data_IF_887382654226
#
_entry.id   IF_887382654226
#
_cell.length_a   1.000
_cell.length_b   1.000
_cell.length_c   1.000
_cell.angle_alpha   90.00
_cell.angle_beta   90.00
_cell.angle_gamma   90.00
#
_symmetry.space_group_name_H-M   'P 1'
#
loop_
_entity.id
_entity.type
_entity.pdbx_description
1 polymer ?
#
# COMPACT_ATOMS: atom_id res chain seq x y z
N UNK A 1 44.08 24.49 29.10
CA UNK A 1 45.37 23.92 28.11
C UNK A 1 46.34 24.90 27.40
N UNK A 2 45.94 26.02 26.64
CA UNK A 2 46.73 26.22 25.69
C UNK A 2 47.54 27.65 26.51
N UNK A 3 47.11 28.26 27.54
CA UNK A 3 47.64 28.80 28.59
C UNK A 3 49.26 28.18 29.04
N UNK A 4 49.05 26.50 29.46
CA UNK A 4 50.31 25.97 29.88
C UNK A 4 50.49 25.52 28.85
N UNK A 5 50.42 25.25 27.18
CA UNK A 5 51.47 25.22 26.22
C UNK A 5 52.05 26.41 26.13
N UNK A 6 52.13 27.45 26.32
CA UNK A 6 52.58 29.27 26.19
C UNK A 6 53.68 29.08 27.08
N UNK A 7 53.27 28.17 28.44
CA UNK A 7 54.33 28.64 29.76
C UNK A 7 55.36 27.92 29.31
N UNK A 8 55.00 26.47 28.67
CA UNK A 8 55.83 25.43 28.02
C UNK A 8 57.27 25.64 27.38
N UNK A 9 56.41 26.60 26.01
CA UNK A 9 57.32 27.20 25.17
C UNK A 9 58.13 28.25 25.89
N UNK A 10 57.54 29.15 26.84
CA UNK A 10 58.66 30.13 27.39
C UNK A 10 59.95 29.71 28.06
N UNK A 11 59.57 28.59 29.07
CA UNK A 11 60.37 27.84 29.80
C UNK A 11 61.22 27.30 29.07
N UNK A 12 60.89 26.65 27.85
CA UNK A 12 61.77 25.58 27.07
C UNK A 12 63.22 26.41 25.98
N UNK A 13 62.23 27.72 25.60
CA UNK A 13 63.39 28.53 25.23
C UNK A 13 64.10 29.02 26.20
N UNK A 14 64.05 29.90 27.45
CA UNK A 14 64.69 29.95 28.87
C UNK A 14 65.71 29.17 29.02
N UNK A 15 65.65 27.99 29.14
CA UNK A 15 66.21 26.72 29.30
C UNK A 15 67.17 26.72 28.33
N UNK A 16 67.27 27.25 27.36
CA UNK A 16 67.89 26.80 25.89
C UNK A 16 69.07 28.25 25.91
N UNK A 17 68.65 29.32 26.31
CA UNK A 17 69.37 30.42 26.49
C UNK A 17 69.83 30.85 27.97
N UNK A 18 69.88 30.53 28.78
CA UNK A 18 69.97 30.50 30.42
C UNK A 18 70.69 29.65 30.94
N UNK A 19 72.09 29.61 31.37
CA UNK A 19 72.77 28.86 32.05
C UNK A 19 72.33 28.40 33.46
N UNK A 20 71.70 29.35 34.56
CA UNK A 20 71.19 29.11 35.72
C UNK A 20 69.62 28.72 35.74
N UNK A 21 69.34 28.30 34.58
CA UNK A 21 67.99 27.79 34.54
C UNK A 21 67.28 26.92 35.65
N UNK A 22 66.68 26.74 36.55
CA UNK A 22 65.98 26.01 37.19
C UNK A 22 65.47 24.69 36.76
N UNK A 23 65.51 23.71 36.56
CA UNK A 23 64.52 22.55 35.76
C UNK A 23 63.39 22.38 37.19
N UNK A 24 63.43 22.53 37.92
CA UNK A 24 62.22 21.81 39.06
C UNK A 24 61.21 22.92 38.60
N UNK A 25 61.15 24.29 37.55
CA UNK A 25 60.08 25.16 37.18
C UNK A 25 59.26 24.17 35.78
N UNK A 26 59.82 23.57 35.26
CA UNK A 26 59.24 22.70 34.06
C UNK A 26 58.33 21.45 34.38
N UNK A 27 58.99 20.49 35.96
CA UNK A 27 58.74 19.96 36.49
C UNK A 27 57.35 20.44 37.37
N UNK A 28 57.13 21.58 38.14
CA UNK A 28 55.58 21.84 38.17
C UNK A 28 55.10 22.22 37.14
N UNK A 29 55.01 22.83 36.29
CA UNK A 29 54.62 23.25 34.97
C UNK A 29 53.94 21.83 34.67
N UNK A 30 54.58 20.73 34.86
CA UNK A 30 54.16 19.59 33.91
C UNK A 30 53.29 18.51 34.98
N UNK A 31 53.56 18.87 36.47
CA UNK A 31 52.36 18.79 37.52
C UNK A 31 50.90 19.16 36.82
N UNK A 32 51.24 20.29 36.47
CA UNK A 32 49.65 21.39 35.82
C UNK A 32 49.76 20.99 34.83
N UNK A 33 49.91 20.39 33.71
CA UNK A 33 49.74 19.48 32.96
C UNK A 33 48.71 18.19 32.54
N UNK A 34 49.64 17.49 33.93
CA UNK A 34 48.71 16.49 34.47
C UNK A 34 47.18 16.39 35.03
N UNK A 35 47.23 16.99 36.10
CA UNK A 35 45.98 17.68 36.34
C UNK A 35 44.96 18.11 35.71
N UNK A 36 45.40 19.21 34.91
CA UNK A 36 44.43 19.79 33.05
C UNK A 36 43.72 18.92 31.98
N UNK A 37 45.15 17.28 32.22
CA UNK A 37 44.76 16.61 30.68
C UNK A 37 43.85 15.80 31.82
N UNK A 38 43.93 15.48 33.04
CA UNK A 38 42.63 14.51 33.67
C UNK A 38 41.48 15.49 33.57
N UNK A 39 41.69 16.68 33.96
CA UNK A 39 40.11 17.37 33.95
C UNK A 39 39.30 17.25 32.93
N UNK A 40 40.52 18.06 31.62
CA UNK A 40 39.71 17.09 29.95
C UNK A 40 39.32 16.37 29.96
N UNK A 41 40.10 15.17 30.14
CA UNK A 41 39.28 13.49 29.89
C UNK A 41 37.96 13.53 30.85
N UNK A 42 38.23 13.75 32.21
CA UNK A 42 36.71 13.87 32.65
C UNK A 42 35.61 14.47 32.25
N UNK A 43 36.12 15.40 31.95
CA UNK A 43 34.89 16.55 31.34
C UNK A 43 34.45 16.01 30.45
N UNK A 44 35.41 15.78 29.20
CA UNK A 44 34.95 14.65 27.83
C UNK A 44 34.17 13.54 28.04
N UNK A 45 34.77 12.93 28.33
CA UNK A 45 34.02 11.40 29.20
C UNK A 45 32.51 11.35 29.58
N UNK A 46 32.25 12.57 30.45
CA UNK A 46 31.39 13.18 31.19
C UNK A 46 30.24 13.55 29.96
N UNK A 47 30.78 14.54 29.14
CA UNK A 47 29.92 14.79 28.49
C UNK A 47 29.51 13.75 27.38
N UNK A 48 30.70 13.14 26.82
CA UNK A 48 29.87 12.07 26.03
C UNK A 48 29.28 10.66 26.70
N UNK A 49 29.05 10.37 27.82
CA UNK A 49 27.79 9.59 28.65
C UNK A 49 26.68 10.54 28.54
N UNK A 50 26.53 11.65 28.80
CA UNK A 50 25.54 12.64 28.85
C UNK A 50 25.08 12.77 27.10
N UNK A 51 25.86 12.67 26.02
CA UNK A 51 25.70 12.66 25.01
C UNK A 51 24.76 11.68 24.28
N UNK A 52 25.39 10.43 25.27
CA UNK A 52 24.60 8.53 24.67
C UNK A 52 23.55 8.69 25.15
N UNK A 53 23.36 9.32 26.55
CA UNK A 53 22.11 9.18 26.77
C UNK A 53 21.02 10.17 26.16
N UNK A 54 21.13 11.02 25.85
CA UNK A 54 19.98 12.08 25.49
C UNK A 54 20.04 11.40 24.00
N UNK A 55 21.25 10.70 23.13
CA UNK A 55 20.80 9.99 22.43
C UNK A 55 20.14 9.21 22.48
N UNK A 56 20.18 7.59 23.07
CA UNK A 56 19.10 6.69 23.37
C UNK A 56 18.08 6.81 23.46
N UNK A 57 17.62 8.19 24.39
CA UNK A 57 16.54 8.72 24.67
C UNK A 57 15.56 8.79 23.37
N UNK A 58 16.39 9.90 22.80
CA UNK A 58 15.75 10.29 21.58
C UNK A 58 15.30 9.46 20.49
N UNK A 59 16.22 8.64 20.31
CA UNK A 59 16.11 7.37 19.80
C UNK A 59 14.96 6.03 19.94
N UNK A 60 14.95 5.96 21.12
CA UNK A 60 13.68 5.11 22.02
C UNK A 60 12.40 6.12 22.09
N UNK A 61 12.48 7.44 21.78
CA UNK A 61 11.38 8.22 21.82
C UNK A 61 11.01 7.93 19.88
N UNK A 62 11.85 7.93 19.13
CA UNK A 62 11.48 7.36 17.84
C UNK A 62 11.03 6.30 17.35
N UNK A 63 11.50 5.17 18.18
CA UNK A 63 11.16 4.07 18.31
C UNK A 63 9.51 3.83 18.84
N UNK A 64 8.93 4.17 19.53
CA UNK A 64 7.82 4.40 20.08
C UNK A 64 7.20 4.91 19.58
N UNK A 65 7.08 5.96 18.66
CA UNK A 65 6.38 6.95 17.75
C UNK A 65 6.49 6.04 16.46
N UNK A 66 7.32 5.56 15.84
CA UNK A 66 7.15 4.60 14.76
C UNK A 66 6.06 3.64 15.16
N UNK A 67 6.51 2.90 15.82
CA UNK A 67 5.97 1.47 16.35
C UNK A 67 4.16 1.99 16.36
N UNK A 68 4.01 3.00 17.33
CA UNK A 68 2.41 3.90 17.35
C UNK A 68 2.03 3.77 15.66
N UNK A 69 3.13 4.86 14.89
CA UNK A 69 2.12 4.92 13.39
C UNK A 69 1.92 3.80 12.53
N UNK A 70 2.78 2.87 12.76
CA UNK A 70 3.00 1.01 11.92
C UNK A 70 1.79 0.41 12.64
N UNK A 71 1.30 0.45 14.28
CA UNK A 71 0.33 -0.18 14.43
C UNK A 71 -0.90 0.29 14.26
N UNK A 72 -1.05 1.42 14.28
CA UNK A 72 -2.15 1.99 13.34
C UNK A 72 -2.34 1.90 11.67
N UNK A 73 -1.51 2.24 11.45
CA UNK A 73 -1.88 2.16 9.64
C UNK A 73 -1.92 0.17 9.62
N UNK A 74 -1.47 -0.77 10.07
CA UNK A 74 -1.88 -2.00 9.52
C UNK A 74 -3.33 -2.32 10.55
N UNK A 75 -3.68 -1.43 11.73
CA UNK A 75 -4.93 -2.07 11.85
C UNK A 75 -6.24 -1.10 10.70
N UNK A 76 -6.07 -0.26 10.00
CA UNK A 76 -6.13 0.42 8.76
C UNK A 76 -6.53 -0.33 7.95
N UNK A 77 -4.97 -0.85 7.43
CA UNK A 77 -4.91 -1.87 6.22
C UNK A 77 -5.76 -2.84 6.77
N UNK A 78 -6.27 -3.62 7.83
CA UNK A 78 -6.55 -5.06 8.11
C UNK A 78 -7.88 -4.24 7.77
N UNK A 79 -8.59 -3.50 8.25
CA UNK A 79 -9.96 -2.93 8.03
C UNK A 79 -10.27 -2.64 6.91
N UNK A 80 -9.51 -2.14 5.74
CA UNK A 80 -9.71 -1.87 4.70
C UNK A 80 -9.59 -3.27 3.88
N UNK A 81 -9.01 -4.30 4.14
CA UNK A 81 -9.19 -5.62 3.49
C UNK A 81 -10.33 -6.24 3.59
N UNK A 82 -10.74 -5.94 4.88
CA UNK A 82 -11.89 -6.86 5.42
C UNK A 82 -13.57 -5.85 4.77
N UNK A 83 -12.92 -5.07 4.72
CA UNK A 83 -14.21 -3.92 4.28
C UNK A 83 -14.13 -3.89 2.32
N UNK A 84 -13.28 -4.14 2.22
CA UNK A 84 -12.80 -4.55 0.21
C UNK A 84 -13.54 -6.18 0.11
N UNK A 85 -12.80 -6.92 0.53
CA UNK A 85 -13.47 -8.61 0.47
C UNK A 85 -14.92 -8.12 0.94
N UNK A 86 -15.55 -7.98 1.83
CA UNK A 86 -17.22 -7.76 1.80
C UNK A 86 -17.76 -6.75 0.86
N UNK A 87 -17.54 -5.53 0.47
CA UNK A 87 -18.14 -5.13 -0.79
C UNK A 87 -17.76 -6.13 -2.23
N UNK A 88 -16.93 -6.81 -2.24
CA UNK A 88 -16.33 -7.50 -3.39
C UNK A 88 -17.18 -8.81 -3.66
N UNK A 89 -17.80 -9.67 -2.56
CA UNK A 89 -18.42 -10.35 -2.31
C UNK A 89 -19.85 -10.09 -2.56
N UNK A 90 -20.25 -9.25 -2.10
CA UNK A 90 -21.65 -8.50 -2.46
C UNK A 90 -21.75 -7.83 -3.58
N UNK A 91 -21.24 -7.39 -4.38
CA UNK A 91 -21.13 -7.42 -5.95
C UNK A 91 -20.91 -8.66 -6.79
N UNK A 92 -20.42 -9.53 -5.89
CA UNK A 92 -20.23 -11.01 -6.95
C UNK A 92 -21.59 -11.62 -6.86
N UNK A 93 -21.55 -11.64 -5.58
CA UNK A 93 -23.27 -12.02 -5.89
C UNK A 93 -24.11 -11.28 -6.15
N UNK A 94 -24.36 -10.21 -6.40
CA UNK A 94 -25.22 -9.22 -6.70
C UNK A 94 -25.58 -9.64 -8.85
N UNK A 95 -24.19 -9.50 -9.08
CA UNK A 95 -23.72 -9.60 -10.77
C UNK A 95 -24.04 -11.44 -10.43
N UNK A 96 -23.80 -12.39 -10.20
CA UNK A 96 -24.37 -13.80 -10.15
C UNK A 96 -26.12 -14.03 -10.47
N UNK A 97 -26.64 -13.18 -9.19
CA UNK A 97 -28.22 -13.41 -9.24
C UNK A 97 -28.65 -12.53 -10.38
N UNK A 98 -28.17 -11.41 -10.90
CA UNK A 98 -28.34 -10.61 -12.56
C UNK A 98 -27.88 -11.84 -13.33
N UNK A 99 -27.13 -12.42 -13.06
CA UNK A 99 -26.83 -13.51 -14.49
C UNK A 99 -27.84 -14.46 -14.49
N UNK A 100 -28.01 -15.10 -13.22
CA UNK A 100 -29.30 -16.18 -13.02
C UNK A 100 -30.67 -15.76 -13.66
N UNK A 101 -31.07 -14.21 -13.03
CA UNK A 101 -32.19 -13.56 -13.62
C UNK A 101 -32.14 -13.74 -15.08
N UNK A 102 -31.43 -13.01 -15.95
CA UNK A 102 -30.80 -12.58 -17.30
C UNK A 102 -31.33 -14.39 -18.00
N UNK A 103 -30.76 -15.08 -17.57
CA UNK A 103 -30.57 -16.56 -18.18
C UNK A 103 -32.11 -17.12 -18.13
N UNK A 104 -32.84 -16.97 -17.01
CA UNK A 104 -33.90 -17.26 -16.38
C UNK A 104 -35.13 -16.83 -17.62
N UNK A 105 -35.14 -15.44 -17.72
CA UNK A 105 -35.62 -14.68 -19.01
C UNK A 105 -35.80 -14.66 -20.30
N UNK A 106 -34.30 -14.98 -20.66
CA UNK A 106 -33.62 -15.86 -21.68
C UNK A 106 -34.37 -17.07 -22.54
N UNK A 107 -34.49 -18.04 -21.04
CA UNK A 107 -35.54 -19.17 -21.31
C UNK A 107 -36.75 -19.30 -21.52
N UNK A 108 -37.40 -18.28 -21.10
CA UNK A 108 -38.76 -17.64 -21.13
C UNK A 108 -39.22 -17.35 -22.12
N UNK A 109 -38.19 -16.61 -22.97
CA UNK A 109 -38.50 -15.87 -24.10
C UNK A 109 -38.32 -16.49 -25.17
N UNK A 110 -37.24 -18.06 -25.18
CA UNK A 110 -37.21 -18.61 -26.11
C UNK A 110 -38.06 -19.22 -26.31
N UNK A 111 -38.82 -20.42 -25.20
CA UNK A 111 -40.10 -21.21 -24.93
C UNK A 111 -41.77 -20.31 -25.84
N UNK A 112 -41.77 -18.95 -25.15
CA UNK A 112 -42.76 -18.34 -26.10
C UNK A 112 -42.55 -18.05 -27.63
N UNK A 113 -40.91 -17.82 -27.88
CA UNK A 113 -40.47 -17.58 -29.19
C UNK A 113 -40.93 -18.71 -30.42
N UNK A 114 -40.88 -20.15 -28.91
CA UNK A 114 -40.96 -21.50 -29.91
C UNK A 114 -42.79 -21.54 -30.35
N UNK A 115 -43.10 -21.09 -29.00
CA UNK A 115 -44.81 -21.45 -29.36
C UNK A 115 -45.27 -20.67 -30.52
N UNK A 116 -44.87 -19.00 -30.71
CA UNK A 116 -45.54 -18.17 -31.41
C UNK A 116 -45.05 -18.76 -32.53
N UNK A 117 -43.74 -19.33 -32.66
CA UNK A 117 -43.54 -19.59 -34.20
C UNK A 117 -43.91 -21.01 -34.53
N UNK A 118 -44.31 -22.07 -33.72
CA UNK A 118 -45.18 -23.05 -34.00
C UNK A 118 -46.40 -22.88 -34.36
N UNK A 119 -47.23 -22.03 -33.87
CA UNK A 119 -48.69 -21.12 -33.93
C UNK A 119 -48.54 -20.40 -35.54
N UNK A 120 -47.70 -19.87 -35.97
CA UNK A 120 -47.35 -19.32 -36.83
C UNK A 120 -47.27 -20.44 -37.95
N UNK A 121 -46.60 -21.24 -37.84
CA UNK A 121 -46.41 -22.40 -38.91
C UNK A 121 -47.42 -23.42 -39.58
N UNK A 122 -48.52 -23.15 -38.38
CA UNK A 122 -49.70 -23.95 -38.03
C UNK A 122 -50.56 -23.07 -38.61
N UNK A 123 -50.49 -22.28 -38.52
CA UNK A 123 -51.34 -20.85 -39.24
C UNK A 123 -50.99 -20.90 -40.78
N UNK A 124 -50.14 -20.93 -41.38
CA UNK A 124 -49.47 -20.95 -42.33
C UNK A 124 -49.95 -22.27 -43.19
N UNK A 125 -50.12 -23.69 -42.53
CA UNK A 125 -49.71 -24.70 -43.21
C UNK A 125 -51.68 -24.82 -42.99
N UNK A 126 -52.55 -24.59 -42.08
CA UNK A 126 -53.85 -24.30 -42.44
C UNK A 126 -54.08 -23.82 -43.19
N UNK A 127 -53.55 -22.42 -43.88
CA UNK A 127 -54.22 -21.87 -44.99
C UNK A 127 -53.52 -21.98 -46.37
N UNK A 128 -52.27 -22.81 -46.54
CA UNK A 128 -51.71 -23.54 -46.94
C UNK A 128 -52.81 -24.47 -47.99
N UNK A 129 -53.33 -25.53 -46.81
CA UNK A 129 -54.11 -26.49 -47.10
C UNK A 129 -56.11 -25.98 -47.70
N UNK A 130 -56.01 -25.09 -46.79
CA UNK A 130 -56.87 -24.16 -47.28
C UNK A 130 -57.51 -23.99 -49.12
N UNK A 131 -56.29 -23.19 -49.56
CA UNK A 131 -55.82 -22.55 -50.40
C UNK A 131 -55.44 -23.80 -51.66
N UNK A 132 -54.92 -24.88 -51.10
CA UNK A 132 -55.33 -26.23 -51.73
C UNK A 132 -56.57 -26.95 -51.89
N UNK A 133 -57.52 -26.75 -51.02
CA UNK A 133 -58.57 -27.29 -50.85
C UNK A 133 -59.98 -26.20 -51.93
N UNK A 134 -58.96 -24.83 -51.96
CA UNK A 134 -60.02 -24.23 -52.55
C UNK A 134 -59.88 -24.46 -54.20
N UNK A 135 -58.63 -24.20 -54.51
CA UNK A 135 -58.28 -25.01 -55.68
C UNK A 135 -58.56 -25.76 -56.21
N UNK A 136 -58.23 -26.84 -55.37
CA UNK A 136 -59.11 -28.34 -56.18
C UNK A 136 -60.66 -28.51 -56.20
N UNK A 137 -61.26 -28.03 -54.99
CA UNK A 137 -63.11 -27.61 -55.73
C UNK A 137 -63.25 -26.46 -57.13
N UNK A 138 -61.71 -25.49 -57.02
CA UNK A 138 -61.95 -24.89 -58.23
C UNK A 138 -61.68 -26.05 -59.94
N UNK A 139 -61.27 -26.90 -60.04
CA UNK A 139 -60.79 -27.35 -60.52
C UNK A 139 -62.22 -28.34 -61.26
N UNK A 140 -62.48 -29.03 -59.57
CA UNK A 140 -63.77 -30.25 -59.77
C UNK A 140 -64.91 -29.25 -60.43
N UNK A 141 -65.11 -27.79 -60.07
CA UNK A 141 -66.15 -26.71 -60.89
C UNK A 141 -66.21 -26.88 -61.93
N UNK A 142 -65.51 -27.57 -63.25
CA UNK A 142 -65.62 -27.39 -64.45
C UNK A 142 -66.71 -27.77 -64.88
N UNK A 143 -67.76 -27.00 -64.97
CA UNK A 143 -68.98 -26.90 -66.01
C UNK A 143 -68.84 -26.45 -66.81
N UNK A 144 -68.39 -27.24 -68.14
CA UNK A 144 -68.61 -26.98 -69.12
C UNK A 144 -69.58 -26.30 -69.58
N UNK A 145 -69.98 -24.96 -70.26
CA UNK A 145 -71.30 -24.49 -70.57
C UNK A 145 -70.92 -24.86 -72.56
N UNK A 146 -71.85 -25.51 -72.85
CA UNK A 146 -72.00 -25.45 -74.67
C UNK A 146 -72.48 -24.23 -75.07
N UNK A 147 -71.96 -23.71 -76.09
CA UNK A 147 -72.21 -22.37 -76.99
C UNK A 147 -73.52 -22.02 -77.36
#
# INVERSE_FOLDING_TARGET
MEALFSQFTFLSDQALQDRSFDPSTVEDLMKLFEIEAYKSWAAMELEGQREEEEAEESLQQAEAHLDSVLDSAMDEFRRFEEEMERMSREELDSLVRTGENAREMGNLMEKAASVASKRYIEAVMNSAAASMKSAWKGISSHKVHPS
#
